data_IF_059674082164
#
_entry.id   IF_059674082164
#
_cell.length_a   1.000
_cell.length_b   1.000
_cell.length_c   1.000
_cell.angle_alpha   90.00
_cell.angle_beta   90.00
_cell.angle_gamma   90.00
#
_symmetry.space_group_name_H-M   'P 1'
#
loop_
_entity.id
_entity.type
_entity.pdbx_description
1 polymer ?
#
# COMPACT_ATOMS: atom_id res chain seq x y z
N UNK A 1 11.55 9.59 -8.73
CA UNK A 1 11.60 10.68 -7.88
C UNK A 1 10.43 11.52 -8.03
N UNK A 2 9.94 12.51 -6.79
CA UNK A 2 9.54 13.49 -7.17
C UNK A 2 9.96 14.48 -7.62
N UNK A 3 9.08 15.77 -8.68
CA UNK A 3 9.57 16.27 -9.09
C UNK A 3 10.28 17.49 -8.30
N UNK A 4 10.05 17.24 -6.92
CA UNK A 4 10.82 18.58 -6.07
C UNK A 4 12.09 17.56 -5.50
N UNK A 5 12.48 16.35 -5.87
CA UNK A 5 13.29 15.82 -5.37
C UNK A 5 12.85 15.12 -4.18
N UNK A 6 14.36 14.39 -3.03
CA UNK A 6 13.78 14.18 -2.07
C UNK A 6 13.36 14.99 -0.78
N UNK A 7 11.75 14.50 -0.59
CA UNK A 7 11.59 15.45 0.37
C UNK A 7 11.79 14.62 1.78
N UNK A 8 12.56 15.31 2.56
CA UNK A 8 13.21 14.82 3.43
C UNK A 8 11.70 15.37 5.09
N UNK A 9 11.55 14.70 6.10
CA UNK A 9 10.91 14.87 7.07
C UNK A 9 11.39 14.25 8.33
N UNK A 10 11.19 14.45 9.61
CA UNK A 10 11.71 14.13 10.61
C UNK A 10 10.72 12.91 10.99
N UNK A 11 11.65 11.75 11.60
CA UNK A 11 11.64 10.53 12.34
C UNK A 11 10.41 10.79 12.84
N UNK A 12 9.05 9.82 12.71
CA UNK A 12 7.85 9.68 13.56
C UNK A 12 8.14 7.84 14.03
N UNK A 13 7.56 7.96 15.75
CA UNK A 13 7.39 6.98 15.90
C UNK A 13 6.28 6.29 15.23
N UNK A 14 6.44 4.35 15.06
CA UNK A 14 5.17 3.65 14.56
C UNK A 14 4.16 3.77 15.13
N UNK A 15 3.51 3.61 14.04
CA UNK A 15 2.18 3.52 14.70
C UNK A 15 1.21 1.97 15.28
N UNK A 16 0.42 1.41 16.29
CA UNK A 16 -0.08 0.32 16.17
C UNK A 16 -0.45 -0.28 14.99
N UNK A 17 0.18 -1.55 14.75
CA UNK A 17 -0.72 -2.53 13.90
C UNK A 17 -2.64 -2.61 13.86
N UNK A 18 -2.82 -3.11 12.73
CA UNK A 18 -4.43 -3.00 13.21
C UNK A 18 -5.09 -4.09 12.32
N UNK A 19 -5.81 -4.99 12.77
CA UNK A 19 -6.48 -6.07 12.32
C UNK A 19 -7.96 -5.91 11.69
N UNK A 20 -7.99 -6.35 10.31
CA UNK A 20 -8.96 -6.08 9.23
C UNK A 20 -9.14 -7.58 9.04
N UNK A 21 -11.14 -7.40 9.09
CA UNK A 21 -11.25 -8.52 8.12
C UNK A 21 -11.92 -8.95 6.96
N UNK A 22 -11.20 -10.15 6.08
CA UNK A 22 -10.78 -10.07 4.87
C UNK A 22 -12.65 -10.76 4.56
N UNK A 23 -13.57 -10.45 4.31
CA UNK A 23 -14.65 -11.19 3.50
C UNK A 23 -14.60 -11.63 2.48
N UNK A 24 -14.82 -12.62 2.12
CA UNK A 24 -15.03 -13.16 0.71
C UNK A 24 -16.49 -13.14 0.12
N UNK A 25 -16.18 -12.57 -0.78
CA UNK A 25 -17.54 -12.31 -1.81
C UNK A 25 -18.60 -13.34 -2.32
N UNK A 26 -18.14 -14.84 -2.17
CA UNK A 26 -18.23 -15.64 -2.96
C UNK A 26 -18.44 -16.74 -2.55
N UNK A 27 -18.36 -16.64 -0.68
CA UNK A 27 -18.91 -18.52 -0.13
C UNK A 27 -20.06 -18.11 0.26
N UNK A 28 -20.55 -19.56 -0.26
CA UNK A 28 -21.79 -19.65 -0.03
C UNK A 28 -22.18 -20.83 0.92
N UNK A 29 -21.14 -20.56 2.15
CA UNK A 29 -20.69 -21.48 3.09
C UNK A 29 -19.85 -20.00 4.17
N UNK A 30 -20.36 -19.83 5.46
CA UNK A 30 -19.98 -19.20 6.41
C UNK A 30 -18.42 -19.85 6.94
N UNK A 31 -17.44 -20.28 5.80
CA UNK A 31 -16.14 -19.79 6.34
C UNK A 31 -15.89 -18.95 6.78
N UNK A 32 -14.92 -18.63 8.43
CA UNK A 32 -14.46 -18.22 9.23
C UNK A 32 -13.59 -17.36 8.00
N UNK A 33 -13.97 -15.80 8.40
CA UNK A 33 -13.42 -14.81 8.16
C UNK A 33 -11.91 -14.61 8.15
N UNK A 34 -11.41 -14.29 6.68
CA UNK A 34 -9.56 -14.73 6.98
C UNK A 34 -9.27 -12.89 7.79
N UNK A 35 -8.26 -13.19 8.80
CA UNK A 35 -8.21 -12.04 9.31
C UNK A 35 -6.58 -11.55 8.43
N UNK A 36 -6.91 -10.03 8.16
CA UNK A 36 -5.43 -9.47 7.73
C UNK A 36 -5.07 -8.27 9.02
N UNK A 37 -3.68 -8.43 9.48
CA UNK A 37 -3.21 -7.55 10.04
C UNK A 37 -2.30 -6.27 8.82
N UNK A 38 -2.38 -5.13 10.03
CA UNK A 38 -1.34 -4.17 9.02
C UNK A 38 -0.08 -3.42 9.64
N UNK A 39 0.54 -3.27 9.30
CA UNK A 39 1.71 -2.68 10.03
C UNK A 39 2.33 -1.88 9.93
N UNK A 40 2.94 -0.45 10.20
CA UNK A 40 3.67 0.45 10.06
C UNK A 40 5.34 0.03 10.44
N UNK A 41 6.04 0.09 9.16
CA UNK A 41 7.24 -0.04 9.01
C UNK A 41 8.12 1.32 8.47
N UNK A 42 8.95 1.43 9.29
CA UNK A 42 10.67 2.43 8.44
C UNK A 42 11.37 1.34 8.11
N UNK A 43 12.36 1.75 7.32
CA UNK A 43 13.13 1.02 6.46
C UNK A 43 14.03 0.42 7.45
N UNK A 44 14.33 0.96 9.15
CA UNK A 44 14.91 0.62 9.85
C UNK A 44 14.26 -0.98 10.21
N UNK A 45 13.02 -0.99 10.81
CA UNK A 45 11.98 -1.90 11.18
C UNK A 45 11.78 -2.84 10.03
N UNK A 46 12.01 -2.46 8.74
CA UNK A 46 11.69 -3.49 8.05
C UNK A 46 12.94 -4.42 7.42
N UNK A 47 14.32 -3.17 7.95
CA UNK A 47 15.40 -4.47 7.83
C UNK A 47 16.11 -5.33 8.70
N UNK A 48 15.49 -5.24 10.28
CA UNK A 48 15.63 -5.72 11.65
C UNK A 48 15.88 -7.72 11.00
N UNK A 49 16.53 -8.06 11.52
CA UNK A 49 17.30 -9.26 11.21
C UNK A 49 15.71 -10.99 11.36
N UNK A 50 15.14 -10.19 12.10
CA UNK A 50 13.68 -11.11 12.20
C UNK A 50 13.00 -11.25 10.90
N UNK A 51 12.90 -10.08 10.10
CA UNK A 51 12.09 -9.90 8.73
C UNK A 51 13.27 -10.23 7.64
N UNK A 52 14.20 -10.97 7.89
CA UNK A 52 14.83 -11.25 6.60
C UNK A 52 14.45 -11.63 5.22
N UNK A 53 14.92 -11.42 4.13
CA UNK A 53 14.15 -11.53 2.71
C UNK A 53 12.88 -10.69 2.66
N UNK A 54 12.47 -9.69 3.42
CA UNK A 54 11.17 -8.99 3.36
C UNK A 54 11.19 -7.76 2.25
N UNK A 55 11.91 -7.35 2.19
CA UNK A 55 12.17 -6.12 1.63
C UNK A 55 12.91 -6.70 0.15
N UNK A 56 14.11 -7.91 -0.27
CA UNK A 56 14.02 -8.24 -1.21
C UNK A 56 12.61 -8.76 -1.95
N UNK A 57 11.95 -9.47 -1.41
CA UNK A 57 10.28 -10.32 -1.79
C UNK A 57 9.58 -8.85 -2.71
N UNK A 58 9.45 -7.52 -1.33
CA UNK A 58 8.29 -5.99 -1.62
C UNK A 58 9.45 -5.78 -2.76
N UNK A 59 10.62 -5.69 -2.95
CA UNK A 59 11.46 -5.25 -4.29
C UNK A 59 10.92 -5.63 -5.49
N UNK A 60 11.39 -7.14 -4.98
CA UNK A 60 10.89 -8.38 -6.27
C UNK A 60 9.75 -7.75 -7.15
N UNK A 61 8.27 -7.76 -6.14
CA UNK A 61 6.82 -7.38 -6.65
C UNK A 61 6.58 -6.21 -7.32
N UNK A 62 7.42 -5.64 -6.63
CA UNK A 62 7.37 -3.88 -7.32
C UNK A 62 8.27 -3.47 -8.27
N UNK A 63 9.23 -4.17 -8.49
CA UNK A 63 9.97 -4.24 -9.73
C UNK A 63 9.36 -4.74 -11.09
N UNK A 64 8.57 -6.33 -10.79
CA UNK A 64 7.61 -6.74 -11.52
C UNK A 64 6.69 -5.89 -12.55
N UNK A 65 6.35 -5.21 -11.15
CA UNK A 65 4.76 -4.27 -11.47
C UNK A 65 5.16 -3.25 -11.89
N UNK A 66 6.63 -2.44 -11.95
CA UNK A 66 7.03 -1.62 -12.92
C UNK A 66 7.23 -2.16 -14.50
N UNK A 67 7.90 -3.10 -14.42
CA UNK A 67 8.02 -3.53 -15.57
C UNK A 67 6.79 -3.97 -16.67
N UNK A 68 5.98 -4.41 -15.56
CA UNK A 68 4.50 -4.58 -16.29
C UNK A 68 4.30 -2.95 -17.23
N UNK A 69 4.41 -2.05 -16.72
CA UNK A 69 4.03 -0.47 -17.70
C UNK A 69 2.86 -0.30 -17.75
N UNK A 70 2.09 -0.93 -17.00
CA UNK A 70 0.90 -0.65 -16.60
C UNK A 70 0.19 0.59 -15.73
N UNK A 71 1.13 0.91 -14.67
CA UNK A 71 0.31 1.62 -13.35
C UNK A 71 1.20 2.25 -12.83
N UNK A 72 2.81 2.27 -12.78
CA UNK A 72 3.20 3.35 -12.22
C UNK A 72 4.02 4.19 -13.82
N UNK A 73 4.66 5.04 -13.29
CA UNK A 73 5.33 6.00 -14.29
C UNK A 73 6.54 5.69 -14.44
N UNK A 74 7.40 4.37 -13.41
CA UNK A 74 8.73 4.56 -13.57
C UNK A 74 8.65 3.75 -14.93
N UNK A 75 10.12 3.60 -15.60
CA UNK A 75 10.09 2.47 -16.41
C UNK A 75 12.08 1.60 -16.14
N UNK A 76 12.21 1.51 -14.84
CA UNK A 76 12.83 0.59 -13.86
C UNK A 76 12.95 1.25 -12.51
N UNK A 77 13.02 -0.02 -11.92
CA UNK A 77 13.29 -0.08 -10.60
C UNK A 77 13.89 -1.93 -10.05
N UNK A 78 14.49 -1.80 -10.56
CA UNK A 78 15.33 -3.30 -10.75
C UNK A 78 16.49 -3.12 -9.75
N UNK A 79 16.88 -1.59 -9.27
CA UNK A 79 18.12 -1.84 -8.38
C UNK A 79 17.21 -1.70 -6.68
N UNK A 80 18.03 -2.25 -5.92
CA UNK A 80 17.52 -2.69 -4.83
C UNK A 80 17.29 -0.86 -4.04
N UNK A 81 18.69 -0.25 -4.28
CA UNK A 81 18.58 0.60 -2.91
C UNK A 81 18.12 1.96 -3.73
N UNK A 82 17.38 2.14 -4.88
CA UNK A 82 16.55 2.90 -5.30
C UNK A 82 15.36 2.93 -4.70
N UNK A 83 14.58 0.98 -5.04
CA UNK A 83 13.51 1.17 -4.03
C UNK A 83 13.55 0.86 -3.42
N UNK A 84 14.71 0.82 -1.94
CA UNK A 84 14.34 1.56 -0.50
C UNK A 84 14.56 3.07 -0.57
N UNK A 85 15.39 3.78 -1.59
CA UNK A 85 15.31 5.19 -1.65
C UNK A 85 13.84 6.08 -1.91
N UNK A 86 13.08 5.08 -2.63
CA UNK A 86 11.56 5.35 -3.16
C UNK A 86 10.50 5.38 -2.67
N UNK A 87 10.58 3.75 -2.10
CA UNK A 87 9.76 3.09 -1.51
C UNK A 87 9.18 3.44 0.13
N UNK A 88 10.27 3.61 0.66
CA UNK A 88 10.69 3.38 2.05
C UNK A 88 11.37 5.39 2.24
N UNK A 89 11.06 5.87 1.53
CA UNK A 89 11.18 7.47 1.80
C UNK A 89 10.56 8.04 3.22
N UNK A 90 9.90 7.37 3.36
CA UNK A 90 9.04 8.29 4.74
C UNK A 90 8.40 6.63 5.38
N UNK A 91 7.07 6.55 5.35
CA UNK A 91 5.87 5.63 5.90
C UNK A 91 6.03 4.18 5.39
N UNK A 92 5.84 3.04 5.37
CA UNK A 92 5.51 1.70 5.02
C UNK A 92 4.73 1.02 5.63
N UNK A 93 3.16 0.75 5.34
CA UNK A 93 2.12 -0.01 5.57
C UNK A 93 2.38 -1.11 4.84
N UNK A 94 2.16 -2.38 5.70
CA UNK A 94 2.19 -3.68 4.87
C UNK A 94 1.22 -4.61 5.70
N UNK A 95 0.55 -5.57 4.91
CA UNK A 95 -0.66 -6.25 5.67
C UNK A 95 -0.23 -7.72 4.92
N UNK A 96 -0.11 -8.34 5.94
CA UNK A 96 -0.10 -9.67 5.94
C UNK A 96 -1.15 -10.53 6.21
N UNK A 97 -1.49 -11.75 5.64
CA UNK A 97 -2.20 -12.47 6.46
C UNK A 97 -2.07 -13.87 7.37
N UNK A 98 -2.76 -14.16 8.01
CA UNK A 98 -3.05 -15.12 9.06
C UNK A 98 -3.14 -15.99 8.57
N UNK A 99 -2.98 -17.45 9.17
CA UNK A 99 -3.60 -18.66 9.18
C UNK A 99 -4.88 -18.31 9.63
N UNK A 100 -5.55 -19.69 9.62
CA UNK A 100 -7.03 -19.63 10.57
C UNK A 100 -6.83 -20.27 11.86
N UNK A 101 -5.83 -21.04 12.37
CA UNK A 101 -5.80 -21.35 13.69
C UNK A 101 -5.03 -20.72 14.66
N UNK A 102 -3.82 -19.55 13.94
CA UNK A 102 -3.26 -19.14 15.07
C UNK A 102 -3.65 -17.53 15.58
N UNK A 103 -2.48 -17.62 17.01
CA UNK A 103 -3.25 -16.58 18.09
C UNK A 103 -3.25 -15.02 17.10
N UNK A 104 -4.78 -14.87 17.02
CA UNK A 104 -5.03 -13.44 16.54
C UNK A 104 -5.05 -12.71 17.84
N UNK A 105 -3.79 -11.58 17.82
CA UNK A 105 -3.36 -10.81 18.93
C UNK A 105 -5.33 -10.11 19.76
N UNK A 106 -4.73 -10.52 21.07
CA UNK A 106 -5.74 -9.36 21.81
C UNK A 106 -6.22 -8.05 21.29
N UNK A 107 -7.37 -8.05 21.07
CA UNK A 107 -7.66 -6.51 20.62
C UNK A 107 -8.18 -5.88 21.90
N UNK A 108 -7.53 -4.30 22.02
CA UNK A 108 -7.68 -3.95 23.37
C UNK A 108 -8.41 -2.50 23.06
N UNK A 109 -9.18 -2.03 21.84
CA UNK A 109 -10.15 -1.29 21.67
C UNK A 109 -11.12 -1.27 20.29
N UNK A 110 -12.30 -1.38 20.18
CA UNK A 110 -13.06 -1.19 19.66
C UNK A 110 -14.04 0.19 19.23
N UNK A 111 -12.92 0.49 18.60
CA UNK A 111 -13.22 1.87 17.83
C UNK A 111 -13.75 1.80 15.83
N UNK A 112 -14.79 1.51 15.88
CA UNK A 112 -15.61 1.48 14.33
C UNK A 112 -14.63 0.61 13.80
N UNK A 113 -15.22 -0.08 13.40
CA UNK A 113 -14.59 -1.25 12.69
C UNK A 113 -13.18 -1.84 12.31
N UNK A 114 -12.13 -0.75 13.03
CA UNK A 114 -10.61 -1.05 13.01
C UNK A 114 -10.46 -1.84 14.20
N UNK A 115 -9.56 -3.40 14.47
CA UNK A 115 -8.98 -3.34 15.63
C UNK A 115 -7.62 -3.32 15.78
N UNK A 116 -7.20 -2.14 17.37
CA UNK A 116 -5.54 -1.90 16.86
C UNK A 116 -4.87 -2.91 18.21
N UNK A 117 -4.03 -3.19 17.82
CA UNK A 117 -3.06 -4.54 18.38
C UNK A 117 -2.38 -3.72 19.45
N UNK A 118 -2.02 -3.71 20.77
CA UNK A 118 -1.12 -3.50 21.81
C UNK A 118 -0.27 -4.39 21.80
N UNK A 119 1.12 -4.03 21.69
CA UNK A 119 2.31 -4.88 21.77
C UNK A 119 2.57 -6.21 20.39
N UNK A 120 3.46 -5.44 19.76
CA UNK A 120 4.59 -6.35 18.32
C UNK A 120 4.02 -7.44 18.18
N UNK A 121 2.99 -7.22 17.17
CA UNK A 121 2.55 -8.22 16.35
C UNK A 121 3.81 -8.08 15.43
N UNK A 122 4.91 -9.19 15.12
CA UNK A 122 6.07 -8.90 14.67
C UNK A 122 5.71 -9.55 13.27
N UNK A 123 6.54 -9.10 12.15
CA UNK A 123 5.78 -9.32 11.18
C UNK A 123 6.66 -11.05 10.57
N UNK A 124 7.80 -10.83 11.34
CA UNK A 124 8.01 -12.03 11.44
C UNK A 124 7.22 -13.43 12.45
N UNK A 125 6.61 -13.18 13.16
CA UNK A 125 5.69 -14.24 13.74
C UNK A 125 4.57 -14.22 12.95
N UNK A 126 4.43 -13.56 11.89
CA UNK A 126 3.21 -13.54 11.25
C UNK A 126 3.67 -14.48 9.93
N UNK A 127 4.65 -14.49 9.43
CA UNK A 127 5.20 -15.63 8.85
C UNK A 127 5.46 -16.67 8.98
N UNK A 128 6.03 -17.33 10.44
CA UNK A 128 6.14 -18.14 11.21
C UNK A 128 6.68 -19.13 9.72
N UNK A 129 6.51 -20.72 9.43
CA UNK A 129 7.19 -20.93 8.61
C UNK A 129 6.47 -20.84 7.48
N UNK A 130 5.96 -20.06 7.05
CA UNK A 130 5.29 -19.51 5.32
C UNK A 130 6.45 -18.54 4.68
N UNK A 131 6.27 -18.63 3.62
CA UNK A 131 7.16 -17.67 2.64
C UNK A 131 6.53 -16.43 2.52
N UNK A 132 7.24 -15.04 2.19
CA UNK A 132 6.60 -14.07 2.08
C UNK A 132 5.52 -13.82 1.01
N UNK A 133 5.93 -14.47 -0.33
CA UNK A 133 4.47 -14.55 -0.89
C UNK A 133 3.09 -15.31 -0.94
N UNK A 134 3.29 -16.00 0.42
CA UNK A 134 2.15 -15.96 0.78
C UNK A 134 1.30 -15.57 2.24
N UNK A 135 2.12 -15.00 2.72
CA UNK A 135 2.20 -14.19 3.62
C UNK A 135 1.52 -12.50 3.04
N UNK A 136 2.25 -11.95 2.67
CA UNK A 136 1.82 -10.76 2.34
C UNK A 136 0.86 -10.44 1.41
N UNK A 137 -0.34 -9.89 1.73
CA UNK A 137 -1.29 -9.48 1.31
C UNK A 137 -1.50 -8.19 0.42
N UNK A 138 -0.50 -7.21 0.76
CA UNK A 138 0.09 -6.11 0.04
C UNK A 138 0.39 -5.09 0.75
N UNK A 139 0.50 -3.85 0.31
CA UNK A 139 1.37 -2.64 1.15
C UNK A 139 1.40 -1.75 0.03
N UNK A 140 2.18 -0.50 1.09
CA UNK A 140 1.80 0.76 0.59
C UNK A 140 2.80 1.90 0.81
N UNK A 141 3.40 2.73 0.28
CA UNK A 141 3.69 4.11 1.01
C UNK A 141 2.94 4.79 1.47
N UNK A 142 3.36 5.86 2.18
CA UNK A 142 2.78 7.40 2.50
C UNK A 142 3.68 8.24 2.78
N UNK A 143 3.79 9.22 2.26
CA UNK A 143 5.04 10.35 2.26
C UNK A 143 4.34 11.53 2.07
N UNK A 144 5.08 12.59 2.18
CA UNK A 144 4.71 13.78 1.81
C UNK A 144 4.52 14.28 0.25
N UNK A 145 3.74 14.62 -0.49
CA UNK A 145 3.24 14.83 -1.91
C UNK A 145 4.64 16.26 -1.83
N UNK A 146 4.42 16.88 -1.57
CA UNK A 146 4.73 18.46 -1.73
C UNK A 146 5.98 18.73 -0.19
N UNK A 147 6.99 19.47 -0.73
CA UNK A 147 7.82 20.33 0.21
C UNK A 147 7.07 21.34 0.98
N UNK A 148 8.03 21.55 2.30
CA UNK A 148 7.59 22.42 3.10
C UNK A 148 6.01 22.77 3.28
N UNK A 149 5.45 24.07 2.84
CA UNK A 149 4.44 24.61 3.30
C UNK A 149 2.89 23.63 2.45
N UNK A 150 3.50 22.86 1.51
CA UNK A 150 3.10 21.78 1.17
C UNK A 150 2.69 20.25 2.02
N UNK A 151 3.79 19.79 2.76
CA UNK A 151 3.75 18.80 3.56
C UNK A 151 2.69 18.09 4.38
N UNK A 152 1.78 18.96 4.51
CA UNK A 152 0.57 18.09 4.91
C UNK A 152 -0.55 17.46 4.33
N UNK A 153 -0.13 17.61 2.96
CA UNK A 153 -0.70 16.74 1.65
C UNK A 153 0.18 15.38 1.59
N UNK A 154 -0.30 14.45 1.79
CA UNK A 154 0.39 13.29 1.76
C UNK A 154 -0.03 12.87 -0.24
N UNK A 155 1.01 11.92 -0.16
CA UNK A 155 0.81 10.56 -1.28
C UNK A 155 1.18 9.05 -0.95
N UNK A 156 0.24 8.45 -1.51
CA UNK A 156 0.32 6.69 -1.57
C UNK A 156 0.66 6.75 -2.95
N UNK A 157 1.45 5.03 -2.69
CA UNK A 157 1.48 4.28 -3.79
C UNK A 157 1.18 2.76 -3.23
N UNK A 158 0.14 2.01 -3.81
CA UNK A 158 -0.61 0.64 -3.59
C UNK A 158 -0.22 -0.30 -4.32
N UNK A 159 0.35 -1.64 -3.93
CA UNK A 159 0.78 -2.57 -4.36
C UNK A 159 0.18 -3.81 -3.71
N UNK A 160 -0.43 -4.45 -4.49
CA UNK A 160 -1.08 -6.24 -4.37
C UNK A 160 -0.25 -7.16 -5.19
N UNK A 161 0.24 -8.07 -4.34
CA UNK A 161 1.33 -9.07 -4.86
C UNK A 161 0.25 -9.94 -6.35
N UNK A 162 0.32 -10.56 -7.47
CA UNK A 162 -0.33 -10.81 -8.24
C UNK A 162 -1.04 -12.48 -7.73
N UNK A 163 -0.37 -12.79 -7.13
CA UNK A 163 -0.67 -14.11 -6.37
C UNK A 163 -1.84 -13.74 -5.02
N UNK A 164 -1.83 -12.92 -4.93
CA UNK A 164 -3.02 -12.00 -3.74
C UNK A 164 -4.05 -11.36 -4.45
N UNK A 165 -4.74 -10.88 -5.65
CA UNK A 165 -5.03 -10.16 -6.27
C UNK A 165 -6.15 -11.05 -6.48
N UNK A 166 -7.35 -10.44 -6.40
CA UNK A 166 -8.69 -10.51 -6.51
C UNK A 166 -9.36 -11.25 -5.21
N UNK A 167 -8.88 -11.24 -3.98
CA UNK A 167 -8.91 -11.34 -2.57
C UNK A 167 -9.34 -10.41 -1.88
N UNK A 168 -9.67 -9.21 -2.30
CA UNK A 168 -10.10 -8.30 -1.69
C UNK A 168 -9.08 -7.19 -0.98
N UNK A 169 -7.95 -7.48 -0.71
CA UNK A 169 -6.86 -6.80 0.20
C UNK A 169 -6.46 -5.61 -0.42
N UNK A 170 -6.77 -5.08 -1.70
CA UNK A 170 -6.87 -3.80 -2.35
C UNK A 170 -7.86 -2.67 -1.44
N UNK A 171 -8.69 -3.10 -1.17
CA UNK A 171 -9.97 -2.52 -0.52
C UNK A 171 -9.70 -2.15 0.88
N UNK A 172 -8.95 -3.03 1.61
CA UNK A 172 -8.39 -3.31 3.07
C UNK A 172 -7.24 -2.09 3.63
N UNK A 173 -6.69 -2.47 2.23
CA UNK A 173 -5.12 -1.31 2.40
C UNK A 173 -5.78 -0.06 1.85
N UNK A 174 -6.93 0.04 1.64
CA UNK A 174 -7.61 1.58 0.73
C UNK A 174 -8.45 2.13 2.08
N UNK A 175 -8.64 1.31 3.02
CA UNK A 175 -9.35 1.26 4.31
C UNK A 175 -8.68 2.02 5.05
N UNK A 176 -7.26 1.26 5.66
CA UNK A 176 -6.22 1.11 5.83
C UNK A 176 -5.60 2.48 6.27
N UNK A 177 -5.49 3.13 4.66
CA UNK A 177 -4.75 4.02 4.56
C UNK A 177 -5.44 5.42 5.31
N UNK A 178 -7.01 5.12 4.94
CA UNK A 178 -7.98 5.99 5.55
C UNK A 178 -7.69 6.34 6.92
N UNK A 179 -7.27 5.50 7.42
CA UNK A 179 -7.00 5.19 9.20
C UNK A 179 -5.52 5.98 9.75
N UNK A 180 -4.40 5.40 8.43
CA UNK A 180 -3.05 5.82 8.91
C UNK A 180 -2.74 7.13 8.60
N UNK A 181 -3.31 7.36 7.26
CA UNK A 181 -3.22 9.25 6.84
C UNK A 181 -3.19 10.51 8.01
N UNK A 182 -4.18 10.38 8.25
CA UNK A 182 -4.42 11.32 9.50
C UNK A 182 -3.38 11.00 10.93
N UNK A 183 -3.08 9.74 10.93
CA UNK A 183 -2.38 9.17 12.52
C UNK A 183 -1.53 9.44 12.12
N UNK A 184 -0.16 9.67 11.26
CA UNK A 184 0.85 9.92 10.15
C UNK A 184 1.11 11.78 10.38
N UNK A 185 -0.58 12.43 10.62
CA UNK A 185 0.03 13.69 11.16
C UNK A 185 -0.51 14.40 9.80
N UNK A 186 -1.06 14.10 8.39
CA UNK A 186 -1.78 14.60 7.06
C UNK A 186 -2.89 14.70 7.25
N UNK A 187 -2.82 16.35 6.70
CA UNK A 187 -4.84 16.82 6.57
C UNK A 187 -5.41 16.19 5.48
N UNK A 188 -4.67 16.12 4.11
CA UNK A 188 -5.42 15.56 3.19
C UNK A 188 -4.33 14.28 1.91
N UNK A 189 -4.71 13.71 1.31
CA UNK A 189 -4.24 13.23 0.29
C UNK A 189 -4.50 13.58 -1.08
N UNK A 190 -2.90 13.29 -1.94
CA UNK A 190 -3.25 13.26 -3.57
C UNK A 190 -2.93 12.38 -3.99
N UNK A 191 -3.30 11.75 -4.92
CA UNK A 191 -2.88 10.95 -5.82
C UNK A 191 -2.62 11.03 -6.62
N UNK A 192 -1.14 11.50 -7.57
CA UNK A 192 -1.20 12.15 -8.52
C UNK A 192 -1.45 11.68 -10.37
N UNK A 193 -1.36 10.54 -10.46
CA UNK A 193 -1.13 9.65 -11.85
C UNK A 193 -2.02 8.16 -11.41
N UNK A 194 -3.18 8.77 -11.30
CA UNK A 194 -4.03 7.69 -11.55
C UNK A 194 -4.30 7.40 -13.09
N UNK A 195 -4.27 6.34 -13.57
CA UNK A 195 -4.36 5.68 -15.22
C UNK A 195 -5.84 5.57 -15.36
N UNK A 196 -6.18 6.39 -16.04
CA UNK A 196 -7.98 5.92 -16.66
C UNK A 196 -7.98 4.42 -17.10
N UNK A 197 -7.23 3.40 -17.56
CA UNK A 197 -7.21 2.20 -17.38
C UNK A 197 -7.21 1.40 -16.49
N UNK A 198 -6.45 1.65 -15.29
CA UNK A 198 -6.63 1.39 -13.92
C UNK A 198 -8.26 1.86 -13.09
N UNK A 199 -9.37 0.91 -13.71
CA UNK A 199 -10.84 1.21 -13.22
C UNK A 199 -11.08 0.51 -11.93
N UNK A 200 -9.83 -0.78 -12.04
CA UNK A 200 -10.01 -1.12 -10.35
C UNK A 200 -9.62 0.18 -9.23
N UNK A 201 -8.67 0.87 -9.37
CA UNK A 201 -8.22 2.11 -8.61
C UNK A 201 -9.48 3.05 -8.63
N UNK A 202 -9.77 3.30 -9.71
CA UNK A 202 -10.75 4.14 -9.78
C UNK A 202 -11.93 4.02 -8.82
N UNK A 203 -12.85 3.21 -8.98
CA UNK A 203 -13.38 2.71 -8.50
C UNK A 203 -13.49 2.37 -7.11
N UNK A 204 -12.50 2.14 -6.17
CA UNK A 204 -12.21 2.08 -5.00
C UNK A 204 -12.08 3.46 -4.56
N UNK A 205 -11.41 4.19 -5.67
CA UNK A 205 -11.14 5.70 -4.55
C UNK A 205 -12.77 6.42 -4.65
N UNK A 206 -13.06 6.42 -5.59
CA UNK A 206 -14.56 6.79 -6.21
C UNK A 206 -15.58 6.49 -4.75
N UNK A 207 -15.39 5.11 -4.17
CA UNK A 207 -15.78 4.24 -3.46
C UNK A 207 -15.70 5.01 -1.75
N UNK A 208 -14.81 5.21 -1.49
CA UNK A 208 -14.16 6.16 -0.27
C UNK A 208 -14.26 7.23 -0.39
N UNK A 209 -14.69 8.36 -0.98
CA UNK A 209 -15.68 9.23 -1.42
C UNK A 209 -14.40 10.24 -1.31
N UNK A 210 -13.02 9.85 -2.31
CA UNK A 210 -11.40 10.78 -3.34
C UNK A 210 -12.64 11.55 -4.33
N UNK A 211 -11.84 12.89 -4.19
CA UNK A 211 -12.80 13.36 -5.62
C UNK A 211 -11.38 13.15 -6.48
N UNK A 212 -12.09 13.54 -7.76
CA UNK A 212 -10.88 12.88 -8.90
C UNK A 212 -11.10 15.18 -9.60
N UNK A 213 -9.94 15.40 -9.11
CA UNK A 213 -9.78 17.06 -8.95
C UNK A 213 -9.84 17.10 -10.70
N UNK A 214 -8.64 16.36 -11.06
CA UNK A 214 -8.36 16.98 -12.74
C UNK A 214 -7.71 15.84 -13.56
N UNK A 215 -7.89 16.08 -14.95
CA UNK A 215 -7.67 15.33 -15.81
C UNK A 215 -6.24 15.50 -16.23
N UNK A 216 -5.18 14.88 -16.52
CA UNK A 216 -3.97 14.73 -17.57
C UNK A 216 -4.30 14.41 -19.01
N UNK A 217 -4.60 14.74 -19.83
CA UNK A 217 -4.42 14.24 -20.94
C UNK A 217 -3.27 13.42 -21.24
N UNK A 218 -3.41 12.43 -21.53
CA UNK A 218 -2.40 11.71 -22.38
C UNK A 218 -0.61 11.63 -21.47
N UNK A 219 -1.56 11.18 -20.12
CA UNK A 219 -0.23 11.52 -18.71
C UNK A 219 0.75 10.53 -18.85
N UNK A 220 0.68 9.33 -19.20
CA UNK A 220 1.72 8.24 -19.44
C UNK A 220 2.16 7.59 -20.54
N UNK A 221 2.99 6.79 -21.03
CA UNK A 221 3.20 6.42 -21.75
C UNK A 221 3.55 5.02 -21.42
N UNK A 222 2.07 4.15 -21.46
CA UNK A 222 1.78 2.68 -20.87
C UNK A 222 2.26 1.47 -21.78
N UNK A 223 2.41 0.46 -21.31
CA UNK A 223 2.44 -0.43 -22.31
C UNK A 223 0.99 -1.29 -22.07
N UNK A 224 0.78 -1.72 -23.62
CA UNK A 224 -0.60 -1.92 -24.07
C UNK A 224 -0.81 -4.07 -23.18
N UNK A 225 -2.29 -4.09 -23.28
CA UNK A 225 -2.65 -4.92 -22.46
C UNK A 225 -2.03 -6.37 -22.84
N UNK A 226 -1.89 -6.37 -24.50
CA UNK A 226 -1.37 -7.61 -25.10
C UNK A 226 -0.07 -7.45 -25.33
N UNK A 227 0.84 -6.84 -24.56
CA UNK A 227 2.29 -6.24 -24.52
C UNK A 227 3.13 -5.93 -25.78
N UNK A 228 2.17 -6.01 -26.71
CA UNK A 228 2.99 -5.61 -28.40
C UNK A 228 3.06 -4.47 -28.48
N UNK A 229 2.85 -3.09 -27.70
CA UNK A 229 3.40 -1.76 -27.54
C UNK A 229 2.84 -1.09 -26.64
N UNK A 230 2.88 0.35 -27.07
CA UNK A 230 2.66 1.07 -26.00
C UNK A 230 1.37 2.98 -26.74
N UNK A 231 1.09 2.85 -25.58
CA UNK A 231 -0.19 4.09 -26.02
C UNK A 231 0.24 5.20 -24.89
N UNK A 232 -0.24 6.19 -25.20
CA UNK A 232 -0.34 7.81 -24.10
C UNK A 232 -2.18 7.49 -23.76
N UNK A 233 -1.62 7.59 -22.43
CA UNK A 233 -3.15 7.20 -21.52
C UNK A 233 -3.48 8.18 -20.54
N UNK A 234 -4.35 8.72 -20.26
CA UNK A 234 -4.92 10.04 -19.37
C UNK A 234 -4.83 9.57 -18.01
N UNK A 235 -4.43 10.48 -16.91
CA UNK A 235 -4.52 10.26 -15.31
C UNK A 235 -5.24 11.53 -14.79
N UNK A 236 -6.27 10.86 -13.83
CA UNK A 236 -6.67 11.62 -12.39
C UNK A 236 -6.02 11.92 -11.42
N UNK A 237 -5.65 13.15 -11.42
CA UNK A 237 -5.35 13.49 -9.64
C UNK A 237 -6.61 13.29 -8.77
N UNK A 238 -6.12 12.43 -8.57
CA UNK A 238 -7.15 11.94 -7.52
C UNK A 238 -6.78 13.03 -5.80
N UNK A 239 -7.77 13.73 -5.29
CA UNK A 239 -8.09 14.26 -3.80
C UNK A 239 -8.84 14.00 -2.78
N UNK A 240 -8.18 14.17 -1.17
CA UNK A 240 -9.18 13.54 -0.51
C UNK A 240 -8.71 14.28 0.92
N UNK A 241 -9.76 15.00 1.60
CA UNK A 241 -9.22 15.72 2.74
C UNK A 241 -9.91 14.62 3.53
N UNK A 242 -8.74 14.60 4.65
CA UNK A 242 -8.86 13.44 5.69
C UNK A 242 -10.20 13.67 6.77
#
# INVERSE_FOLDING_TARGET
>A
MSAYGAITRPPRPLLPATLWDASSPTSQHPSASQIISIHHLNLESAQDQSNDGLITYLHQVFADEVDSGMTYPQEDMRDLDAFKAYFFAADVLIAFTHERDTNVPKVVQDRKSVREVQGGLLPAAVKGSRTWAECVAGYYYVKPNYPGRGSHICNAGFVVPPSQRKKGYGHILARSYLHYGPRLGYTASVFNLVYVNNQASLKLWDALGFTRAGRIPNAGRLRTKDGKGEEYVDAWVIYKSF
#
